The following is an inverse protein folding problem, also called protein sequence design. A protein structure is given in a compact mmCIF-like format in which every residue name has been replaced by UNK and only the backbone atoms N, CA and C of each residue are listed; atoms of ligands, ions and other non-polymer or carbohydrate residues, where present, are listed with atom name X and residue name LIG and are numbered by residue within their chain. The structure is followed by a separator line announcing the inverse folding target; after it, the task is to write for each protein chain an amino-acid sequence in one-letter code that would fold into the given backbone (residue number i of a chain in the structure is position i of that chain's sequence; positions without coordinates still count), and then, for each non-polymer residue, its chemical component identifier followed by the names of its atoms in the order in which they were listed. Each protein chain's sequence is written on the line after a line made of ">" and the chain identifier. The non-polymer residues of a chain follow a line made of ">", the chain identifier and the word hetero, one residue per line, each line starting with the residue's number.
data_IF_055519843415
#
_entry.id   IF_055519843415
#
_cell.length_a   1.000
_cell.length_b   1.000
_cell.length_c   1.000
_cell.angle_alpha   90.00
_cell.angle_beta   90.00
_cell.angle_gamma   90.00
#
_symmetry.space_group_name_H-M   'P 1'
#
loop_
_entity.id
_entity.type
_entity.pdbx_description
1 polymer ?
#
# COMPACT_ATOMS: atom_id res chain seq x y z
N UNK A 1 10.90 7.38 -14.09
CA UNK A 1 12.15 6.64 -12.57
C UNK A 1 11.25 6.69 -11.53
N UNK A 2 10.69 5.50 -11.39
CA UNK A 2 9.79 4.84 -10.14
C UNK A 2 10.72 5.36 -9.25
N UNK A 3 10.82 6.45 -8.24
CA UNK A 3 11.71 6.50 -7.29
C UNK A 3 11.53 5.58 -6.19
N UNK A 4 9.94 4.74 -6.04
CA UNK A 4 9.63 3.98 -4.81
C UNK A 4 10.00 2.72 -5.49
N UNK A 5 10.51 1.68 -4.46
CA UNK A 5 10.34 -0.20 -4.91
C UNK A 5 9.45 -0.61 -4.01
N UNK A 6 8.66 -1.38 -4.13
CA UNK A 6 8.22 -2.73 -3.06
C UNK A 6 9.51 -3.63 -2.97
N UNK A 7 9.47 -4.01 -1.95
CA UNK A 7 10.25 -5.35 -1.54
C UNK A 7 9.54 -6.55 -0.70
N UNK A 8 9.28 -7.43 -1.48
CA UNK A 8 8.03 -7.83 -0.26
C UNK A 8 9.12 -8.58 1.27
N UNK A 9 7.91 -8.43 2.28
CA UNK A 9 8.23 -9.16 3.68
C UNK A 9 7.85 -10.28 3.14
N UNK A 10 8.50 -11.47 4.50
CA UNK A 10 8.48 -12.79 4.41
C UNK A 10 6.89 -12.86 4.88
N UNK A 11 6.37 -13.41 4.66
CA UNK A 11 4.86 -13.96 5.11
C UNK A 11 5.04 -14.52 6.39
N UNK A 12 4.15 -14.24 8.03
CA UNK A 12 3.83 -14.47 8.88
C UNK A 12 3.20 -15.86 8.69
N UNK A 13 3.26 -16.82 9.50
CA UNK A 13 2.76 -18.38 9.66
C UNK A 13 1.14 -17.50 10.24
N UNK A 14 0.09 -18.22 9.65
CA UNK A 14 -1.12 -18.39 9.95
C UNK A 14 -1.39 -16.89 9.54
N UNK A 15 -0.99 -15.65 8.77
CA UNK A 15 -1.10 -14.77 8.47
C UNK A 15 -1.56 -14.45 6.76
N UNK A 16 -2.29 -14.69 6.60
CA UNK A 16 -2.45 -13.99 4.52
C UNK A 16 -2.44 -12.22 4.16
N UNK A 17 -1.78 -11.30 5.60
CA UNK A 17 -1.31 -10.41 5.16
C UNK A 17 -0.36 -10.66 4.41
N UNK A 18 -0.53 -9.94 3.20
CA UNK A 18 0.81 -9.96 2.01
C UNK A 18 1.42 -8.43 3.16
N UNK A 19 2.91 -8.46 3.11
CA UNK A 19 3.61 -7.10 3.78
C UNK A 19 4.40 -6.60 2.74
N UNK A 20 5.02 -5.27 2.44
CA UNK A 20 5.47 -4.90 1.41
C UNK A 20 6.40 -3.75 2.17
N UNK A 21 8.21 -3.78 2.30
CA UNK A 21 8.52 -2.32 2.22
C UNK A 21 8.46 -1.47 1.22
N UNK A 22 8.53 -0.13 1.50
CA UNK A 22 8.18 0.98 0.51
C UNK A 22 9.90 1.15 0.51
N UNK A 23 10.52 1.25 -0.40
CA UNK A 23 11.84 1.82 -0.43
C UNK A 23 12.39 2.95 -1.16
N UNK A 24 12.86 3.58 -1.20
CA UNK A 24 13.30 4.78 -2.33
C UNK A 24 15.11 5.06 -2.30
N UNK A 25 14.67 4.49 -3.96
CA UNK A 25 15.74 4.91 -4.87
C UNK A 25 17.06 4.27 -4.28
N UNK A 26 18.46 4.70 -5.12
CA UNK A 26 19.51 3.83 -4.82
C UNK A 26 20.09 3.69 -3.33
N UNK A 27 19.61 4.91 -2.25
CA UNK A 27 19.90 4.66 -0.86
C UNK A 27 19.27 3.56 -0.03
N UNK A 28 18.71 2.67 -0.24
CA UNK A 28 17.92 1.44 -0.14
C UNK A 28 16.90 2.04 1.14
N UNK A 29 16.91 3.30 1.27
CA UNK A 29 15.79 3.62 2.22
C UNK A 29 14.47 3.37 2.49
N UNK A 30 14.38 2.60 3.46
CA UNK A 30 13.05 2.20 4.10
C UNK A 30 11.91 3.66 4.84
N UNK A 31 11.69 4.31 3.53
CA UNK A 31 10.73 5.34 3.66
C UNK A 31 9.51 4.59 4.42
N UNK A 32 8.46 3.39 4.32
CA UNK A 32 7.68 3.24 4.51
C UNK A 32 7.33 1.98 4.19
N UNK A 33 5.81 1.12 4.95
CA UNK A 33 5.78 -0.28 4.91
C UNK A 33 4.27 0.13 4.03
N UNK A 34 3.74 -1.52 3.63
CA UNK A 34 2.43 -1.60 2.51
C UNK A 34 2.06 -2.49 3.04
N UNK A 35 0.67 -2.94 3.48
CA UNK A 35 0.18 -3.79 3.90
C UNK A 35 -1.23 -4.02 3.51
N UNK A 36 -1.52 -5.61 3.00
CA UNK A 36 -2.30 -5.95 2.13
C UNK A 36 -3.49 -6.99 3.15
N UNK A 37 -4.12 -6.96 3.73
CA UNK A 37 -5.18 -7.76 4.17
C UNK A 37 -5.66 -8.75 3.26
N UNK A 38 -5.48 -10.29 3.54
CA UNK A 38 -6.50 -11.20 2.94
C UNK A 38 -5.65 -12.13 1.75
N UNK A 39 -6.07 -13.73 1.60
CA UNK A 39 -5.80 -13.88 0.49
C UNK A 39 -7.02 -13.38 -0.34
N UNK A 40 -7.38 -13.57 -1.40
CA UNK A 40 -7.80 -12.45 -2.29
C UNK A 40 -9.23 -13.06 -3.29
N UNK A 41 -10.27 -13.79 -3.00
CA UNK A 41 -11.39 -13.89 -4.03
C UNK A 41 -12.15 -12.62 -3.89
N UNK A 42 -13.16 -12.96 -4.49
CA UNK A 42 -13.83 -11.76 -5.21
C UNK A 42 -14.72 -11.23 -4.17
N UNK A 43 -14.52 -9.98 -3.78
CA UNK A 43 -15.62 -9.32 -2.88
C UNK A 43 -14.80 -9.26 -1.17
N UNK A 44 -13.85 -9.56 -1.61
CA UNK A 44 -13.02 -9.37 -0.25
C UNK A 44 -12.46 -7.99 0.23
N UNK A 45 -11.91 -6.90 1.32
CA UNK A 45 -11.57 -5.79 1.79
C UNK A 45 -9.69 -5.61 1.53
N UNK A 46 -9.65 -5.23 0.93
CA UNK A 46 -7.76 -4.92 0.41
C UNK A 46 -7.55 -3.23 1.07
N UNK A 47 -7.13 -3.54 2.63
CA UNK A 47 -6.66 -2.31 2.97
C UNK A 47 -5.15 -2.06 2.89
N UNK A 48 -5.02 -0.63 2.27
CA UNK A 48 -3.82 -0.11 1.74
C UNK A 48 -3.17 0.68 3.02
N UNK A 49 -2.44 0.29 3.58
CA UNK A 49 -1.37 1.15 4.69
C UNK A 49 -0.22 1.84 4.74
N UNK A 50 0.24 2.63 4.55
CA UNK A 50 0.90 3.25 4.03
C UNK A 50 1.38 3.97 4.78
N UNK A 51 2.88 3.62 5.82
CA UNK A 51 3.23 4.26 6.87
C UNK A 51 5.11 5.34 5.55
N UNK A 52 4.78 6.73 5.95
CA UNK A 52 5.45 7.46 5.65
C UNK A 52 6.28 8.21 6.84
N UNK A 53 8.04 8.18 6.73
CA UNK A 53 8.47 8.67 7.88
C UNK A 53 8.37 10.40 7.66
N UNK A 54 8.42 11.17 8.90
CA UNK A 54 7.82 12.51 8.87
C UNK A 54 8.74 12.82 7.85
N UNK A 55 9.93 12.97 7.78
CA UNK A 55 11.18 13.70 7.00
C UNK A 55 10.81 13.92 5.64
N UNK A 56 9.62 13.32 4.45
CA UNK A 56 9.35 13.32 3.51
C UNK A 56 8.50 14.61 3.73
N UNK A 57 8.44 15.59 2.77
CA UNK A 57 7.71 16.35 2.01
C UNK A 57 6.09 15.95 1.86
N UNK A 58 5.15 16.61 1.99
CA UNK A 58 3.91 16.53 1.91
C UNK A 58 3.64 15.40 0.12
N UNK A 59 4.50 16.21 -1.02
CA UNK A 59 4.39 16.13 -2.50
C UNK A 59 5.21 14.80 -2.56
N UNK A 60 6.18 14.69 -1.66
CA UNK A 60 7.13 13.09 -1.56
C UNK A 60 5.76 11.88 -1.16
N UNK A 61 5.04 12.39 0.13
CA UNK A 61 4.23 11.39 0.61
C UNK A 61 2.94 11.28 -0.31
N UNK A 62 2.52 12.13 -1.18
CA UNK A 62 1.26 11.92 -1.99
C UNK A 62 1.84 11.23 -3.37
N UNK A 63 3.37 11.27 -3.76
CA UNK A 63 4.65 10.46 -4.95
C UNK A 63 4.20 8.89 -4.21
N UNK A 64 4.48 8.65 -3.12
CA UNK A 64 4.61 7.80 -2.18
C UNK A 64 3.14 6.42 -2.59
N UNK A 65 2.21 7.38 -2.35
CA UNK A 65 0.85 6.95 -2.20
C UNK A 65 0.45 6.78 -3.46
N UNK A 66 0.40 7.53 -4.83
CA UNK A 66 0.30 7.30 -5.78
C UNK A 66 1.00 6.28 -6.60
N UNK A 67 2.25 6.28 -6.23
CA UNK A 67 2.94 4.95 -6.61
C UNK A 67 2.69 3.42 -6.15
N UNK A 68 2.10 3.55 -4.53
CA UNK A 68 1.85 2.59 -3.75
C UNK A 68 0.39 2.03 -4.12
N UNK A 69 -0.22 3.37 -4.99
CA UNK A 69 -1.55 2.62 -5.33
C UNK A 69 -1.91 1.86 -6.51
N UNK A 70 -0.99 2.18 -7.17
CA UNK A 70 -0.43 1.92 -8.90
C UNK A 70 -0.07 0.63 -8.50
N UNK A 71 1.04 -0.18 -7.56
CA UNK A 71 1.32 -1.01 -7.23
C UNK A 71 0.46 -2.35 -6.94
N UNK A 72 -0.70 -1.55 -6.31
CA UNK A 72 -1.69 -2.44 -5.42
C UNK A 72 -2.30 -2.68 -6.99
N UNK A 73 -2.81 -1.72 -7.73
CA UNK A 73 -3.73 -2.25 -9.00
C UNK A 73 -3.12 -3.03 -9.47
N UNK A 74 -2.05 -2.93 -9.79
CA UNK A 74 -0.94 -4.37 -10.94
C UNK A 74 -0.94 -5.58 -10.38
N UNK A 75 -1.14 -5.70 -8.78
CA UNK A 75 -0.90 -6.74 -8.10
C UNK A 75 -1.58 -7.31 -8.25
N UNK A 76 -3.31 -6.98 -8.02
CA UNK A 76 -4.60 -7.19 -7.62
C UNK A 76 -4.92 -7.53 -9.39
N UNK A 77 -4.54 -6.48 -10.28
CA UNK A 77 -4.87 -6.88 -11.95
C UNK A 77 -4.26 -8.80 -12.07
N UNK A 78 -3.02 -8.67 -11.48
CA UNK A 78 -2.36 -9.99 -11.60
C UNK A 78 -2.75 -10.99 -10.88
N UNK A 79 -3.95 -10.66 -10.27
CA UNK A 79 -4.60 -12.04 -9.92
C UNK A 79 -6.06 -12.09 -10.64
N UNK A 80 -5.89 -11.12 -11.85
CA UNK A 80 -7.50 -11.19 -12.21
C UNK A 80 -8.67 -10.36 -11.92
N UNK A 81 -8.19 -9.84 -10.45
CA UNK A 81 -9.49 -8.83 -10.34
C UNK A 81 -8.72 -7.63 -10.19
N UNK A 82 -9.89 -6.43 -9.78
CA UNK A 82 -9.64 -5.00 -9.29
C UNK A 82 -9.90 -4.55 -8.13
N UNK A 83 -9.60 -3.32 -7.73
CA UNK A 83 -9.61 -2.71 -6.66
C UNK A 83 -10.36 -1.31 -6.93
N UNK A 84 -11.40 -1.16 -6.20
CA UNK A 84 -12.74 0.05 -5.95
C UNK A 84 -12.35 0.51 -4.54
N UNK A 85 -11.53 1.89 -4.51
CA UNK A 85 -11.35 2.41 -3.50
C UNK A 85 -12.77 2.48 -2.95
N UNK A 86 -12.90 2.06 -1.14
CA UNK A 86 -13.44 2.23 -0.58
C UNK A 86 -13.95 3.72 0.31
N UNK A 87 -15.06 4.59 0.02
CA UNK A 87 -14.83 6.20 0.53
C UNK A 87 -14.79 5.61 1.97
N UNK A 88 -13.54 6.78 2.42
CA UNK A 88 -13.33 6.90 3.90
C UNK A 88 -12.36 7.96 4.24
N UNK A 89 -12.11 8.24 5.04
CA UNK A 89 -11.13 9.10 5.84
C UNK A 89 -10.03 8.60 4.75
N UNK A 90 -9.68 9.57 3.78
CA UNK A 90 -8.13 9.80 3.40
C UNK A 90 -7.09 10.51 4.17
N UNK A 91 -7.04 10.63 5.37
CA UNK A 91 -6.00 11.19 5.92
C UNK A 91 -4.60 10.95 6.04
N UNK A 92 -3.83 11.38 6.32
CA UNK A 92 -2.32 11.03 7.03
C UNK A 92 -2.31 11.90 8.54
N UNK A 93 -2.64 10.50 9.41
CA UNK A 93 -2.65 10.52 10.86
C UNK A 93 -1.28 10.22 10.83
N UNK A 94 -0.78 11.91 11.94
CA UNK A 94 0.24 11.84 12.63
C UNK A 94 0.67 10.03 13.44
N UNK A 95 1.74 9.18 13.34
CA UNK A 95 1.97 8.60 14.32
C UNK A 95 3.11 9.04 15.99
N UNK A 96 2.75 8.24 16.57
CA UNK A 96 3.82 8.52 17.89
C UNK A 96 5.33 8.65 18.13
N UNK A 97 5.65 7.83 16.70
CA UNK A 97 6.96 7.51 16.39
C UNK A 97 7.18 8.09 15.54
N UNK A 98 6.60 9.62 15.10
CA UNK A 98 7.05 10.68 14.27
C UNK A 98 6.79 9.49 12.57
N UNK A 99 6.02 9.07 11.97
CA UNK A 99 5.56 8.29 11.57
C UNK A 99 4.21 9.02 10.82
N UNK A 100 4.10 9.21 9.61
CA UNK A 100 2.29 9.50 9.06
C UNK A 100 2.25 8.33 8.09
N UNK A 101 0.98 8.04 8.63
CA UNK A 101 0.16 6.44 8.04
C UNK A 101 -0.91 7.18 7.20
N UNK A 102 -1.12 7.04 6.31
CA UNK A 102 -2.33 7.08 5.20
C UNK A 102 -2.82 5.54 5.50
N UNK A 103 -4.52 5.24 5.34
CA UNK A 103 -5.27 3.75 5.24
C UNK A 103 -6.26 4.24 4.55
N UNK A 104 -5.98 3.50 3.53
CA UNK A 104 -7.10 3.26 2.56
C UNK A 104 -7.96 2.25 2.06
N UNK A 105 -9.21 1.99 2.63
CA UNK A 105 -9.45 0.52 2.22
C UNK A 105 -9.69 0.36 0.64
N UNK A 106 -9.93 -0.64 0.26
CA UNK A 106 -10.20 -1.01 -0.69
C UNK A 106 -11.29 -2.29 -1.18
N UNK A 107 -12.12 -2.36 -1.83
CA UNK A 107 -13.10 -3.70 -2.25
C UNK A 107 -12.45 -4.04 -3.63
N UNK A 108 -12.28 -5.47 -3.27
CA UNK A 108 -11.97 -6.29 -4.52
C UNK A 108 -13.26 -6.48 -5.14
N UNK A 109 -12.67 -6.11 -6.68
CA UNK A 109 -14.04 -6.18 -7.82
C UNK A 109 -14.01 -6.99 -8.98
N UNK A 110 -14.58 -7.99 -9.25
CA UNK A 110 -14.32 -8.74 -10.62
C UNK A 110 -13.80 -7.85 -11.13
N UNK A 111 -12.44 -7.78 -12.22
CA UNK A 111 -12.52 -7.67 -13.54
C UNK A 111 -13.37 -7.93 -14.75
N UNK A 112 -14.41 -7.09 -14.63
CA UNK A 112 -15.43 -7.20 -16.16
C UNK A 112 -14.63 -7.24 -17.09
N UNK A 113 -14.31 -8.42 -17.63
CA UNK A 113 -14.03 -8.46 -19.31
C UNK A 113 -14.65 -8.19 -19.81
#
# INVERSE_FOLDING_TARGET
>A
MDVFRFAKIPMRANDPTRRYRIVRGEEDVTVGRLEIGGDVPDGDSVVLTVDCRAVLAETERESVLSTARRFLDELVAGWGHQVAEVPGAREWAPQPDGVHRMRIEYQVVCANL
#
